data_IF_482805619339
#
_entry.id   IF_482805619339
#
_cell.length_a   1.000
_cell.length_b   1.000
_cell.length_c   1.000
_cell.angle_alpha   90.00
_cell.angle_beta   90.00
_cell.angle_gamma   90.00
#
_symmetry.space_group_name_H-M   'P 1'
#
loop_
_entity.id
_entity.type
_entity.pdbx_description
1 polymer ?
#
# COMPACT_ATOMS: atom_id res chain seq x y z
N UNK A 1 -13.90 9.27 0.28
CA UNK A 1 -14.09 8.75 -0.80
C UNK A 1 -15.10 7.77 -1.44
N UNK A 2 -15.73 7.88 -2.62
CA UNK A 2 -16.84 7.52 -2.95
C UNK A 2 -16.52 6.24 -3.38
N UNK A 3 -16.82 4.50 -3.79
CA UNK A 3 -16.61 3.76 -4.57
C UNK A 3 -17.77 3.57 -5.25
N UNK A 4 -17.88 3.10 -6.77
CA UNK A 4 -18.97 2.74 -7.31
C UNK A 4 -18.32 1.62 -7.97
N UNK A 5 -19.14 0.88 -8.82
CA UNK A 5 -19.20 -0.24 -9.27
C UNK A 5 -20.21 -0.13 -11.29
N UNK A 6 -19.32 0.74 -11.84
CA UNK A 6 -20.07 1.04 -12.90
C UNK A 6 -20.32 -0.05 -13.69
N UNK A 7 -19.24 -1.18 -13.64
CA UNK A 7 -19.33 -2.36 -14.51
C UNK A 7 -19.73 -3.89 -14.40
N UNK A 8 -20.79 -3.45 -13.07
CA UNK A 8 -21.30 -4.67 -12.30
C UNK A 8 -20.28 -5.80 -11.97
N UNK A 9 -19.39 -5.65 -11.39
CA UNK A 9 -18.60 -6.86 -10.92
C UNK A 9 -19.31 -7.01 -9.75
N UNK A 10 -18.62 -8.49 -9.36
CA UNK A 10 -19.63 -9.45 -8.14
C UNK A 10 -19.04 -8.76 -7.05
N UNK A 11 -19.88 -8.57 -6.45
CA UNK A 11 -20.23 -7.48 -4.84
C UNK A 11 -19.03 -8.13 -3.84
N UNK A 12 -18.35 -9.40 -4.12
CA UNK A 12 -17.31 -9.65 -3.29
C UNK A 12 -16.42 -8.81 -3.74
N UNK A 13 -15.91 -8.27 -4.76
CA UNK A 13 -15.09 -7.58 -5.33
C UNK A 13 -15.11 -6.24 -4.56
N UNK A 14 -15.95 -5.88 -4.72
CA UNK A 14 -16.47 -4.50 -3.70
C UNK A 14 -16.16 -4.28 -2.38
N UNK A 15 -16.73 -5.32 -1.82
CA UNK A 15 -16.24 -5.74 -0.34
C UNK A 15 -14.54 -5.49 -0.55
N UNK A 16 -14.28 -5.90 -1.16
CA UNK A 16 -12.88 -6.54 -1.04
C UNK A 16 -11.96 -4.96 -1.35
N UNK A 17 -12.80 -4.24 -2.26
CA UNK A 17 -12.32 -2.61 -2.28
C UNK A 17 -12.85 -1.64 -0.84
N UNK A 18 -13.99 -1.82 -0.52
CA UNK A 18 -14.88 -1.30 0.29
C UNK A 18 -13.71 -1.49 1.65
N UNK A 19 -13.31 -2.69 2.16
CA UNK A 19 -13.27 -3.50 3.53
C UNK A 19 -11.69 -3.35 3.23
N UNK A 20 -10.99 -2.53 2.42
CA UNK A 20 -9.16 -2.73 2.33
C UNK A 20 -8.79 -2.61 3.64
N UNK A 21 -7.87 -3.41 4.61
CA UNK A 21 -7.57 -3.48 6.01
C UNK A 21 -6.27 -2.57 6.05
N UNK A 22 -5.66 -2.06 5.06
CA UNK A 22 -4.08 -1.15 4.64
C UNK A 22 -4.32 0.21 5.81
N UNK A 23 -3.85 0.27 6.67
CA UNK A 23 -3.68 1.39 7.35
C UNK A 23 -2.00 1.77 7.10
N UNK A 24 -1.70 2.97 7.49
CA UNK A 24 -0.60 3.71 7.76
C UNK A 24 0.25 3.17 9.27
N UNK A 25 -0.76 2.63 10.01
CA UNK A 25 -0.13 2.57 11.45
C UNK A 25 -0.81 4.14 12.76
N UNK A 26 -0.92 3.57 13.91
CA UNK A 26 -1.43 4.60 15.02
C UNK A 26 -0.11 5.79 14.87
N UNK A 27 -0.99 7.04 14.77
CA UNK A 27 0.12 8.45 15.01
C UNK A 27 1.31 8.80 14.12
N UNK A 28 0.92 8.04 12.71
CA UNK A 28 1.74 8.37 11.72
C UNK A 28 1.19 9.42 10.96
N UNK A 29 2.57 10.05 11.01
CA UNK A 29 2.29 11.56 9.83
C UNK A 29 1.98 11.30 8.41
N UNK A 30 3.17 10.60 8.19
CA UNK A 30 3.02 9.68 6.58
C UNK A 30 3.70 8.45 6.87
N UNK A 31 3.21 8.34 5.38
CA UNK A 31 3.69 6.87 5.00
C UNK A 31 5.25 6.72 4.00
N UNK A 32 5.77 6.20 3.88
CA UNK A 32 7.06 6.23 2.87
C UNK A 32 6.99 6.32 1.25
N UNK A 33 5.42 5.94 0.87
CA UNK A 33 4.74 5.97 0.18
C UNK A 33 4.41 7.13 -0.53
N UNK A 34 4.17 8.00 0.27
CA UNK A 34 3.40 9.38 0.74
C UNK A 34 4.61 10.45 0.28
N UNK A 35 5.56 10.22 1.08
CA UNK A 35 7.55 11.18 0.95
C UNK A 35 7.76 11.32 -0.47
N UNK A 36 7.59 9.90 -1.11
CA UNK A 36 8.10 9.69 -2.34
C UNK A 36 7.11 10.40 -3.52
N UNK A 37 5.65 10.87 -3.20
CA UNK A 37 4.92 10.82 -4.06
C UNK A 37 4.92 12.18 -4.06
N UNK A 38 4.34 13.26 -5.52
CA UNK A 38 4.32 14.33 -5.45
C UNK A 38 3.92 15.40 -4.45
N UNK A 39 4.45 16.37 -3.79
CA UNK A 39 3.83 16.65 -2.37
C UNK A 39 2.09 17.20 -2.62
N UNK A 40 2.26 18.11 -3.90
CA UNK A 40 0.82 18.92 -4.55
C UNK A 40 0.00 17.39 -4.44
N UNK A 41 0.06 16.41 -4.92
CA UNK A 41 -0.95 15.30 -5.70
C UNK A 41 -1.74 15.05 -3.55
N UNK A 42 -0.24 14.24 -2.95
CA UNK A 42 -0.56 14.50 -1.31
C UNK A 42 -1.93 15.36 -0.85
N UNK A 43 -1.10 16.10 -0.62
CA UNK A 43 -1.91 17.24 -0.62
C UNK A 43 -3.76 17.44 -0.60
N UNK A 44 -3.80 17.68 -2.21
CA UNK A 44 -4.98 17.66 -3.07
C UNK A 44 -5.78 15.91 -2.54
N UNK A 45 -5.39 14.77 -2.77
CA UNK A 45 -6.08 13.77 -1.88
C UNK A 45 -6.42 13.66 -0.76
N UNK A 46 -5.61 14.43 0.32
CA UNK A 46 -6.26 14.65 1.58
C UNK A 46 -7.43 15.76 1.75
N UNK A 47 -7.24 16.56 1.18
CA UNK A 47 -8.08 17.83 0.92
C UNK A 47 -9.43 17.65 0.50
N UNK A 48 -9.47 16.72 -0.47
CA UNK A 48 -10.75 16.17 -1.36
C UNK A 48 -11.36 15.09 -1.26
N UNK A 49 -10.73 14.41 0.01
CA UNK A 49 -10.78 13.04 0.34
C UNK A 49 -12.30 12.36 0.08
N UNK A 50 -12.95 13.22 0.72
CA UNK A 50 -14.42 12.51 -0.03
C UNK A 50 -14.85 13.10 -0.85
N UNK A 51 -14.69 13.65 -1.92
CA UNK A 51 -15.15 13.73 -3.31
C UNK A 51 -14.19 13.19 -4.51
N UNK A 52 -13.15 12.53 -3.62
CA UNK A 52 -12.56 11.31 -4.57
C UNK A 52 -13.91 10.18 -5.02
N UNK A 53 -13.41 10.20 -5.98
CA UNK A 53 -14.32 8.77 -6.65
C UNK A 53 -13.44 8.05 -7.39
N UNK A 54 -13.34 6.83 -6.94
CA UNK A 54 -13.43 5.38 -7.64
C UNK A 54 -14.24 4.20 -8.38
N UNK A 55 -13.98 3.86 -9.21
CA UNK A 55 -14.68 2.49 -9.79
C UNK A 55 -13.70 1.35 -9.37
N UNK A 56 -14.65 0.59 -9.04
CA UNK A 56 -13.95 -1.16 -8.72
C UNK A 56 -13.17 -1.78 -9.26
N UNK A 57 -13.16 -1.55 -10.67
CA UNK A 57 -12.78 -1.64 -11.74
C UNK A 57 -10.74 -1.78 -11.96
N UNK A 58 -11.23 -0.16 -11.51
CA UNK A 58 -9.54 0.83 -11.59
C UNK A 58 -9.10 -0.37 -10.36
N UNK A 59 -9.49 -0.45 -9.47
CA UNK A 59 -8.98 -1.42 -8.36
C UNK A 59 -8.42 -3.12 -8.46
N UNK A 60 -9.03 -3.79 -9.46
CA UNK A 60 -8.33 -4.88 -9.63
C UNK A 60 -6.83 -5.64 -9.59
N UNK A 61 -6.13 -4.54 -10.39
CA UNK A 61 -4.48 -5.25 -10.30
C UNK A 61 -4.16 -4.70 -8.66
N UNK A 62 -4.78 -3.67 -8.08
CA UNK A 62 -4.38 -3.80 -6.59
C UNK A 62 -4.58 -4.55 -5.76
N UNK A 63 -5.89 -5.53 -6.08
CA UNK A 63 -6.36 -6.19 -5.20
C UNK A 63 -5.69 -7.54 -5.83
N UNK A 64 -5.27 -7.84 -7.39
CA UNK A 64 -4.47 -8.91 -7.65
C UNK A 64 -3.31 -8.85 -6.66
N UNK A 65 -2.36 -7.41 -6.17
CA UNK A 65 -1.06 -7.51 -6.39
C UNK A 65 -1.16 -7.65 -4.60
N UNK A 66 -2.42 -7.38 -4.34
CA UNK A 66 -2.55 -7.52 -2.29
C UNK A 66 -2.71 -9.33 -2.24
N UNK A 67 -3.58 -9.90 -3.02
CA UNK A 67 -4.36 -11.57 -3.38
C UNK A 67 -2.39 -12.72 -3.27
N UNK A 68 -1.23 -11.87 -3.94
CA UNK A 68 -0.34 -12.39 -4.28
C UNK A 68 0.59 -11.99 -3.45
N UNK A 69 0.83 -11.07 -2.75
CA UNK A 69 1.56 -10.56 -1.36
C UNK A 69 1.20 -11.75 0.00
N UNK A 70 0.18 -11.55 0.13
CA UNK A 70 -0.88 -12.60 1.20
C UNK A 70 -0.53 -13.78 0.62
N UNK A 71 -0.60 -14.61 -0.22
CA UNK A 71 -0.09 -16.16 -0.64
C UNK A 71 0.97 -15.96 -0.56
N UNK A 72 1.98 -15.18 -0.58
CA UNK A 72 4.13 -15.44 -0.80
C UNK A 72 3.89 -15.02 0.94
N UNK A 73 3.61 -14.19 1.59
CA UNK A 73 3.27 -14.22 3.15
C UNK A 73 3.53 -15.68 3.92
N UNK A 74 1.84 -16.10 3.61
CA UNK A 74 1.46 -17.50 3.67
C UNK A 74 2.62 -18.49 3.75
N UNK A 75 3.02 -18.66 2.40
CA UNK A 75 4.38 -19.14 2.35
C UNK A 75 5.73 -19.00 2.63
N UNK A 76 6.08 -17.88 3.56
CA UNK A 76 6.85 -17.73 3.88
C UNK A 76 8.15 -19.05 4.71
N UNK A 77 8.92 -19.31 4.54
CA UNK A 77 9.53 -19.88 5.90
C UNK A 77 10.03 -19.20 6.89
N UNK A 78 9.69 -19.64 8.06
CA UNK A 78 9.93 -19.17 9.78
C UNK A 78 11.06 -18.40 9.94
N UNK A 79 12.22 -18.30 8.84
CA UNK A 79 13.13 -17.24 9.15
C UNK A 79 13.48 -16.30 8.34
N UNK A 80 12.13 -16.28 7.50
CA UNK A 80 12.08 -14.77 6.65
C UNK A 80 11.34 -14.06 7.74
N UNK A 81 11.22 -12.91 7.80
CA UNK A 81 10.49 -11.55 8.31
C UNK A 81 9.71 -10.98 6.67
N UNK A 82 7.92 -10.93 7.59
CA UNK A 82 7.55 -10.71 5.99
C UNK A 82 6.85 -9.59 6.46
N UNK A 83 6.17 -8.76 5.54
CA UNK A 83 5.12 -7.60 5.20
C UNK A 83 5.42 -6.68 7.18
N UNK A 84 6.15 -6.82 7.56
CA UNK A 84 6.59 -5.99 8.64
C UNK A 84 6.67 -4.61 8.48
N UNK A 85 5.83 -3.79 9.37
CA UNK A 85 5.78 -2.46 9.14
C UNK A 85 6.84 -1.52 10.27
N UNK A 86 7.58 -0.95 9.73
CA UNK A 86 8.77 0.15 10.21
C UNK A 86 7.87 1.39 10.43
N UNK A 87 8.94 1.91 11.75
CA UNK A 87 8.23 3.19 12.12
C UNK A 87 9.95 3.59 12.43
N UNK A 88 10.17 5.51 11.83
CA UNK A 88 10.97 6.22 11.93
C UNK A 88 10.13 7.37 12.77
N UNK A 89 11.20 8.05 13.74
CA UNK A 89 10.77 9.57 13.97
C UNK A 89 11.69 10.56 13.67
N UNK A 90 11.28 11.41 13.00
CA UNK A 90 12.27 12.57 12.21
C UNK A 90 12.13 13.79 12.94
N UNK A 91 12.89 14.11 13.42
CA UNK A 91 13.08 15.88 13.94
C UNK A 91 12.81 16.75 13.44
N UNK A 92 11.84 17.32 13.07
CA UNK A 92 11.14 18.35 12.50
C UNK A 92 11.37 19.83 13.30
N UNK A 93 11.93 21.00 12.58
CA UNK A 93 12.25 22.10 13.78
C UNK A 93 11.00 22.57 14.48
N UNK A 94 9.97 22.16 14.14
CA UNK A 94 8.65 22.54 15.49
C UNK A 94 8.57 21.46 16.77
N UNK A 95 8.36 20.34 15.82
CA UNK A 95 8.18 18.68 16.09
C UNK A 95 8.67 17.55 15.86
N UNK A 96 8.90 16.73 16.21
CA UNK A 96 9.09 15.49 15.74
C UNK A 96 7.84 14.48 14.64
N UNK A 97 7.98 14.06 13.66
CA UNK A 97 7.23 13.41 13.06
C UNK A 97 7.38 12.02 12.75
N UNK A 98 6.12 11.18 13.36
CA UNK A 98 6.58 9.79 13.08
C UNK A 98 6.47 9.34 11.66
N UNK A 99 7.02 8.45 10.86
CA UNK A 99 6.81 7.91 9.50
C UNK A 99 6.77 6.68 9.42
N UNK A 100 6.39 5.71 8.46
CA UNK A 100 6.10 4.35 7.91
C UNK A 100 6.62 4.13 6.87
N UNK A 101 6.92 2.43 6.88
CA UNK A 101 6.70 1.84 5.73
C UNK A 101 7.09 0.32 6.13
N UNK A 102 6.22 -0.27 5.45
CA UNK A 102 6.74 -2.01 5.49
C UNK A 102 7.31 -2.56 4.25
N UNK A 103 7.58 -3.49 4.19
CA UNK A 103 8.70 -4.38 3.04
C UNK A 103 7.95 -5.56 3.16
N UNK A 104 8.35 -6.10 1.96
CA UNK A 104 7.95 -7.41 1.65
C UNK A 104 8.40 -8.65 2.12
N UNK A 105 9.86 -8.99 2.19
CA UNK A 105 10.62 -9.51 2.80
C UNK A 105 11.94 -9.36 3.40
N UNK A 106 12.25 -9.69 4.41
CA UNK A 106 13.43 -9.84 4.91
C UNK A 106 14.42 -10.84 5.27
N UNK A 107 15.26 -11.80 4.92
CA UNK A 107 16.10 -12.49 5.25
C UNK A 107 17.34 -11.42 6.21
N UNK A 108 16.91 -12.30 7.64
CA UNK A 108 18.12 -11.85 8.18
C UNK A 108 19.35 -12.87 8.32
N UNK A 109 19.19 -13.74 7.79
CA UNK A 109 20.80 -14.31 7.72
C UNK A 109 21.82 -13.95 6.92
N UNK A 110 21.06 -13.55 5.35
CA UNK A 110 21.65 -13.00 4.56
C UNK A 110 21.92 -11.08 4.35
N UNK A 111 21.03 -10.67 5.13
CA UNK A 111 20.57 -9.57 5.03
C UNK A 111 19.93 -8.59 4.00
N UNK A 112 19.70 -9.65 3.63
CA UNK A 112 18.72 -9.13 1.67
C UNK A 112 17.54 -8.74 2.30
N UNK A 113 17.08 -7.68 1.49
CA UNK A 113 15.87 -7.05 1.64
C UNK A 113 15.08 -7.34 0.10
N UNK A 114 13.95 -7.90 0.29
CA UNK A 114 13.42 -7.97 -1.21
C UNK A 114 11.76 -7.05 -1.29
N UNK A 115 11.53 -6.71 -2.30
CA UNK A 115 10.20 -5.92 -2.70
C UNK A 115 10.00 -6.97 -4.05
N UNK A 116 8.66 -7.17 -4.08
CA UNK A 116 7.79 -8.19 -5.41
C UNK A 116 6.91 -6.87 -5.95
N UNK A 117 7.24 -6.53 -7.43
CA UNK A 117 6.61 -6.25 -7.98
C UNK A 117 5.61 -6.66 -9.14
N UNK A 118 4.29 -6.79 -8.87
CA UNK A 118 3.54 -7.26 -10.06
C UNK A 118 3.06 -6.09 -11.33
N UNK A 119 3.78 -6.61 -12.25
CA UNK A 119 3.39 -5.71 -13.24
C UNK A 119 2.99 -6.75 -15.01
N UNK A 120 2.28 -5.72 -15.90
CA UNK A 120 1.68 -6.11 -17.10
C UNK A 120 2.95 -6.33 -17.64
N UNK A 121 2.92 -6.86 -18.64
CA UNK A 121 3.93 -7.06 -19.35
C UNK A 121 3.93 -5.58 -20.52
N UNK A 122 3.09 -4.59 -20.61
CA UNK A 122 3.13 -3.55 -21.52
C UNK A 122 3.75 -2.37 -20.82
N UNK A 123 3.67 -2.50 -18.86
CA UNK A 123 4.41 -1.63 -18.04
C UNK A 123 6.05 -1.65 -18.01
N UNK A 124 6.39 -3.32 -18.57
CA UNK A 124 7.54 -3.33 -18.85
C UNK A 124 8.05 -3.12 -19.75
N UNK A 125 7.97 -3.01 -21.14
CA UNK A 125 7.91 -2.26 -22.27
C UNK A 125 8.19 -1.14 -22.47
N UNK A 126 7.77 -0.42 -21.63
CA UNK A 126 7.45 0.91 -21.63
C UNK A 126 8.93 2.12 -20.55
#
# INVERSE_FOLDING_TARGET
MIITNNTGLPEVLVNMVKNDPYSRGENVYRSVTELIAPPRQVALKRKFYDQITIDVSDQLFLIYGRLIHTLMENSAPEDLITEERLYATVPLVNNPVRISGSFDSFDAKTGTLNDYKFITVFRFMG
#
